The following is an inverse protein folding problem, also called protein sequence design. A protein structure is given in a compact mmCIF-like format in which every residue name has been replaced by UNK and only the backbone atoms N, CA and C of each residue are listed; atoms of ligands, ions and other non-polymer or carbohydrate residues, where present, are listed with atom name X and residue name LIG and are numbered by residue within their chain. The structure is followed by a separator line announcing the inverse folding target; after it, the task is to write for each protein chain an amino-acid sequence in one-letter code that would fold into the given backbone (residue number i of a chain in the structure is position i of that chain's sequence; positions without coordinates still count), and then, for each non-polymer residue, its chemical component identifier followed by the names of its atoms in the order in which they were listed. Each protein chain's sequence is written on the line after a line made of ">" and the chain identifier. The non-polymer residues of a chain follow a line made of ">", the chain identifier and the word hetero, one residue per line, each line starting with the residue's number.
data_IF_782733772423
#
_entry.id   IF_782733772423
#
_cell.length_a   1.000
_cell.length_b   1.000
_cell.length_c   1.000
_cell.angle_alpha   90.00
_cell.angle_beta   90.00
_cell.angle_gamma   90.00
#
_symmetry.space_group_name_H-M   'P 1'
#
loop_
_entity.id
_entity.type
_entity.pdbx_description
1 polymer ?
#
# COMPACT_ATOMS: atom_id res chain seq x y z
N UNK A 1 -9.07 -0.97 -2.96
CA UNK A 1 -7.61 -0.85 -2.94
C UNK A 1 -7.43 0.81 -2.97
N UNK A 2 -6.93 1.67 -2.13
CA UNK A 2 -6.62 3.14 -3.40
C UNK A 2 -5.14 2.91 -3.83
N UNK A 3 -5.01 3.84 -5.54
CA UNK A 3 -4.02 4.14 -6.02
C UNK A 3 -2.57 4.39 -4.95
N UNK A 4 -2.60 4.88 -4.18
CA UNK A 4 -1.40 5.24 -3.50
C UNK A 4 -0.67 4.54 -2.36
N UNK A 5 -1.62 3.70 -2.29
CA UNK A 5 -0.72 1.91 -1.10
C UNK A 5 -0.46 1.37 -2.41
N UNK A 6 -1.32 1.00 -3.32
CA UNK A 6 -1.07 -0.16 -4.24
C UNK A 6 0.20 0.30 -5.31
N UNK A 7 0.53 1.75 -5.29
CA UNK A 7 1.96 2.20 -5.90
C UNK A 7 3.08 1.89 -5.52
N UNK A 8 2.75 2.21 -4.19
CA UNK A 8 3.74 1.86 -2.88
C UNK A 8 4.19 0.22 -2.99
N UNK A 9 2.90 -0.27 -2.70
CA UNK A 9 3.42 -2.52 -2.76
C UNK A 9 3.64 -2.55 -3.86
N UNK A 10 3.55 -2.11 -5.23
CA UNK A 10 3.79 -2.35 -6.63
C UNK A 10 5.62 -2.08 -6.43
N UNK A 11 6.06 -1.17 -6.09
CA UNK A 11 7.70 -0.47 -6.15
C UNK A 11 8.46 -1.24 -5.51
N UNK A 12 7.44 -1.76 -4.45
CA UNK A 12 8.29 -2.73 -3.39
C UNK A 12 8.36 -4.16 -3.80
N UNK A 13 7.48 -4.92 -4.00
CA UNK A 13 7.34 -5.97 -4.55
C UNK A 13 8.27 -6.24 -5.58
N UNK A 14 8.25 -5.32 -6.96
CA UNK A 14 8.61 -5.42 -8.06
C UNK A 14 9.72 -4.96 -7.98
N UNK A 15 10.58 -4.18 -7.38
CA UNK A 15 11.87 -3.57 -6.74
C UNK A 15 12.89 -4.96 -6.46
N UNK A 16 12.00 -5.71 -5.46
CA UNK A 16 12.59 -6.43 -4.96
C UNK A 16 13.10 -7.85 -5.59
N UNK A 17 11.79 -7.44 -6.34
CA UNK A 17 12.45 -8.61 -7.61
C UNK A 17 13.23 -8.27 -8.92
N UNK A 18 13.84 -7.11 -9.30
CA UNK A 18 14.76 -7.06 -9.60
C UNK A 18 15.76 -6.83 -9.11
N UNK A 19 15.74 -6.56 -7.66
CA UNK A 19 16.90 -6.42 -7.04
C UNK A 19 17.84 -7.84 -6.56
N UNK A 20 17.13 -8.67 -6.81
CA UNK A 20 17.18 -10.46 -6.52
C UNK A 20 17.71 -10.92 -7.78
N UNK A 21 17.01 -10.60 -9.04
CA UNK A 21 17.49 -10.90 -10.74
C UNK A 21 17.95 -10.53 -11.35
N UNK A 22 17.92 -10.38 -12.26
CA UNK A 22 18.78 -9.88 -13.57
C UNK A 22 18.40 -8.14 -13.57
N UNK A 23 19.39 -7.29 -12.97
CA UNK A 23 19.76 -5.79 -12.86
C UNK A 23 19.35 -5.13 -14.75
N UNK A 24 19.80 -5.77 -15.17
CA UNK A 24 20.13 -5.67 -16.98
C UNK A 24 18.80 -5.81 -17.39
N UNK A 25 17.88 -6.50 -17.27
CA UNK A 25 16.56 -6.29 -17.47
C UNK A 25 16.15 -4.85 -16.85
N UNK A 26 15.02 -4.48 -17.43
CA UNK A 26 14.44 -2.62 -17.49
C UNK A 26 13.27 -3.36 -15.92
N UNK A 27 12.58 -2.74 -15.11
CA UNK A 27 11.37 -3.05 -14.41
C UNK A 27 10.47 -2.83 -15.10
N UNK A 28 9.69 -3.47 -14.76
CA UNK A 28 8.43 -3.10 -15.78
C UNK A 28 7.04 -2.84 -14.93
N UNK A 29 7.48 -2.15 -13.46
CA UNK A 29 6.42 -2.04 -12.73
C UNK A 29 5.59 -0.66 -13.20
N UNK A 30 5.99 0.49 -14.18
CA UNK A 30 5.60 1.42 -14.26
C UNK A 30 4.74 1.22 -15.31
N UNK A 31 4.71 0.19 -16.55
CA UNK A 31 3.48 -0.38 -17.39
C UNK A 31 2.50 -0.78 -16.23
N UNK A 32 2.58 -1.34 -15.33
CA UNK A 32 1.46 -1.34 -14.56
C UNK A 32 0.36 -0.33 -14.20
N UNK A 33 -1.07 -1.46 -13.85
CA UNK A 33 -1.87 -1.06 -13.58
C UNK A 33 -2.08 -0.01 -12.35
N UNK A 34 -0.83 0.09 -11.35
CA UNK A 34 -0.82 1.26 -10.67
C UNK A 34 -0.57 2.44 -10.65
N UNK A 35 0.16 2.46 -12.14
CA UNK A 35 0.45 3.59 -12.79
C UNK A 35 -0.02 4.11 -13.84
N UNK A 36 -1.65 3.44 -13.97
CA UNK A 36 -2.31 4.04 -15.44
C UNK A 36 -2.81 5.42 -15.25
N UNK A 37 -3.00 5.98 -14.40
CA UNK A 37 -3.91 7.34 -14.01
C UNK A 37 -2.54 8.32 -13.35
N UNK A 38 -1.49 7.95 -14.07
CA UNK A 38 -0.07 8.95 -13.18
C UNK A 38 0.23 9.46 -14.51
N UNK A 39 0.86 10.92 -14.47
CA UNK A 39 0.98 11.43 -16.01
C UNK A 39 2.63 11.57 -15.62
N UNK A 40 3.38 11.58 -14.60
CA UNK A 40 4.75 12.00 -14.42
C UNK A 40 4.65 11.32 -13.48
N UNK A 41 5.70 10.24 -12.85
CA UNK A 41 6.71 10.14 -11.19
C UNK A 41 8.23 10.63 -11.65
N UNK A 42 8.16 11.29 -10.23
CA UNK A 42 9.80 11.85 -9.86
C UNK A 42 10.12 11.24 -8.71
N UNK A 43 11.27 10.75 -8.52
CA UNK A 43 11.77 10.67 -6.71
C UNK A 43 13.32 11.42 -6.78
N UNK A 44 13.13 12.46 -6.19
CA UNK A 44 14.51 13.28 -5.74
C UNK A 44 14.76 12.77 -3.98
N UNK A 45 16.06 12.85 -3.86
CA UNK A 45 16.55 12.26 -2.87
C UNK A 45 17.03 13.41 -2.09
N UNK A 46 17.42 13.95 -1.16
CA UNK A 46 16.95 14.92 -0.75
C UNK A 46 18.49 14.68 0.74
N UNK A 47 19.35 15.29 -0.02
CA UNK A 47 20.89 14.53 1.72
C UNK A 47 20.98 16.63 2.17
N UNK A 48 20.58 16.75 2.90
CA UNK A 48 20.43 17.72 3.91
C UNK A 48 20.74 19.18 3.71
N UNK A 49 20.98 20.05 4.33
CA UNK A 49 20.75 21.87 4.17
C UNK A 49 21.60 22.21 2.85
N UNK A 50 22.46 21.66 2.71
CA UNK A 50 23.43 22.14 1.47
C UNK A 50 23.50 21.13 0.27
N UNK A 51 23.08 20.34 -0.19
CA UNK A 51 23.22 19.47 -1.37
C UNK A 51 23.20 20.33 -2.81
N UNK A 52 24.18 21.09 -3.24
CA UNK A 52 23.90 21.80 -4.53
C UNK A 52 22.84 20.88 -5.81
N UNK A 53 23.37 19.53 -5.93
CA UNK A 53 22.21 19.02 -6.71
C UNK A 53 21.30 17.74 -6.28
N UNK A 54 20.11 17.96 -5.83
CA UNK A 54 19.92 16.54 -5.61
C UNK A 54 19.79 15.17 -6.74
N UNK A 55 19.58 13.85 -6.39
CA UNK A 55 19.65 13.32 -6.91
C UNK A 55 18.44 12.48 -7.52
N UNK A 56 18.26 12.43 -8.82
CA UNK A 56 16.53 12.75 -9.31
C UNK A 56 16.53 11.44 -10.30
N UNK A 57 15.36 10.90 -10.32
CA UNK A 57 15.27 10.23 -11.28
C UNK A 57 13.39 10.16 -11.87
N UNK A 58 13.06 10.05 -12.87
CA UNK A 58 12.23 10.65 -13.29
C UNK A 58 11.33 9.36 -14.11
N UNK A 59 11.67 7.92 -13.73
CA UNK A 59 11.21 6.96 -13.19
C UNK A 59 11.43 5.90 -13.07
N UNK A 60 10.99 4.60 -12.22
CA UNK A 60 10.79 4.22 -11.38
C UNK A 60 12.12 2.96 -11.56
N UNK A 61 12.63 2.78 -13.06
CA UNK A 61 13.56 2.05 -13.55
C UNK A 61 14.94 2.61 -12.89
N UNK A 62 14.81 4.09 -13.66
CA UNK A 62 16.47 4.81 -13.01
C UNK A 62 16.32 4.97 -11.76
N UNK A 63 15.50 5.20 -10.64
CA UNK A 63 15.24 5.20 -9.56
C UNK A 63 16.08 3.96 -8.92
N UNK A 64 15.39 2.86 -9.06
CA UNK A 64 16.15 1.34 -9.01
C UNK A 64 17.44 1.44 -8.99
N UNK A 65 17.82 1.52 -10.34
CA UNK A 65 19.57 1.80 -10.75
C UNK A 65 20.02 2.57 -9.65
N UNK A 66 20.07 3.94 -9.78
CA UNK A 66 20.21 5.06 -8.70
C UNK A 66 20.29 4.12 -6.82
N UNK A 67 19.28 3.39 -6.60
CA UNK A 67 19.24 2.88 -5.38
C UNK A 67 20.36 1.54 -5.08
N UNK A 68 20.51 0.88 -6.41
CA UNK A 68 21.72 -0.31 -6.28
C UNK A 68 22.89 0.68 -6.18
N UNK A 69 23.20 1.74 -7.03
CA UNK A 69 24.66 2.04 -7.04
C UNK A 69 24.68 2.63 -5.38
N UNK A 70 23.86 3.24 -4.79
CA UNK A 70 23.82 3.53 -3.54
C UNK A 70 24.29 2.28 -2.40
N UNK A 71 24.11 1.26 -3.24
CA UNK A 71 24.16 0.14 -1.99
C UNK A 71 22.86 -0.27 -1.31
N UNK A 72 21.64 -0.20 -1.68
CA UNK A 72 20.64 -0.29 -1.48
C UNK A 72 20.60 -2.11 -2.03
N UNK A 73 19.92 -2.99 -1.78
CA UNK A 73 19.68 -4.45 -1.52
C UNK A 73 18.18 -4.71 -1.13
N UNK A 74 17.50 -3.58 -0.86
CA UNK A 74 15.97 -4.21 -0.37
C UNK A 74 15.26 -3.14 -0.51
N UNK A 75 13.73 -3.01 -0.38
CA UNK A 75 12.57 -2.33 -0.13
C UNK A 75 11.69 -3.05 0.44
N UNK A 76 11.29 -2.06 1.69
CA UNK A 76 10.19 -2.21 1.99
C UNK A 76 8.89 -1.34 2.38
N UNK A 77 8.01 -1.95 2.19
CA UNK A 77 6.36 -0.69 2.60
C UNK A 77 6.74 -1.26 3.99
N UNK A 78 6.33 0.63 4.92
CA UNK A 78 6.37 0.68 5.98
C UNK A 78 5.17 1.54 6.12
N UNK A 79 4.02 0.79 7.19
CA UNK A 79 2.60 1.02 6.89
C UNK A 79 2.83 2.01 8.26
N UNK A 80 2.01 3.07 7.85
CA UNK A 80 1.67 3.86 8.75
C UNK A 80 0.07 3.81 9.49
N UNK A 81 -0.22 3.04 10.56
CA UNK A 81 -1.21 3.03 11.04
C UNK A 81 -1.69 3.74 11.90
N UNK A 82 -1.42 4.49 12.47
CA UNK A 82 -1.81 5.48 13.37
C UNK A 82 -1.03 6.69 12.79
N UNK A 83 -1.88 7.82 12.57
CA UNK A 83 -1.04 9.32 12.96
C UNK A 83 -2.03 10.23 13.62
N UNK A 84 -1.24 10.69 14.52
CA UNK A 84 -1.84 11.67 15.38
C UNK A 84 -2.84 13.05 14.83
N UNK A 85 -3.07 12.77 13.45
CA UNK A 85 -3.72 13.65 12.97
C UNK A 85 -5.02 14.06 13.90
N UNK A 86 -6.04 15.02 13.18
CA UNK A 86 -6.86 15.28 13.68
C UNK A 86 -8.04 14.67 13.05
N UNK A 87 -8.02 13.60 12.11
CA UNK A 87 -8.96 12.10 11.75
C UNK A 87 -8.23 11.37 12.12
N UNK A 88 -9.34 10.31 11.90
CA UNK A 88 -8.89 8.81 12.13
C UNK A 88 -8.38 8.06 10.54
N UNK A 89 -7.04 7.60 11.14
CA UNK A 89 -6.41 6.69 10.09
C UNK A 89 -7.20 6.59 8.40
N UNK A 90 -7.96 5.65 8.84
CA UNK A 90 -9.02 5.20 7.82
C UNK A 90 -10.34 6.28 7.15
N UNK A 91 -10.07 7.16 7.91
CA UNK A 91 -11.19 8.43 7.24
C UNK A 91 -10.05 9.32 6.89
N UNK A 92 -8.79 9.71 6.90
CA UNK A 92 -7.71 10.26 6.29
C UNK A 92 -7.20 9.73 4.70
N UNK A 93 -7.85 8.70 4.95
CA UNK A 93 -7.39 7.73 3.85
C UNK A 93 -8.03 7.87 2.46
N UNK A 94 -9.45 8.57 2.62
CA UNK A 94 -10.42 9.01 1.84
C UNK A 94 -9.77 10.12 0.79
N UNK A 95 -8.49 11.04 1.69
CA UNK A 95 -7.87 11.83 0.48
C UNK A 95 -6.67 11.76 0.08
N UNK A 96 -6.30 12.31 -1.21
CA UNK A 96 -5.09 12.24 -1.34
C UNK A 96 -4.00 12.68 -0.32
N UNK A 97 -3.09 11.98 -0.15
CA UNK A 97 -1.78 11.91 0.80
C UNK A 97 -2.16 12.04 1.89
N UNK A 98 -3.81 11.46 2.11
CA UNK A 98 -3.80 11.23 3.56
C UNK A 98 -3.38 9.71 3.90
N UNK A 99 -2.89 8.79 3.19
CA UNK A 99 -1.98 7.57 3.39
C UNK A 99 -0.58 8.08 4.05
N UNK A 100 0.01 7.90 4.79
CA UNK A 100 1.47 8.26 5.16
C UNK A 100 2.02 6.91 5.09
N UNK A 101 1.82 6.01 4.49
CA UNK A 101 3.08 4.41 4.58
C UNK A 101 4.07 5.52 3.68
N UNK A 102 5.07 4.75 3.31
CA UNK A 102 6.11 4.88 3.27
C UNK A 102 6.89 3.63 2.32
N UNK A 103 7.80 4.07 1.67
CA UNK A 103 9.42 2.74 1.49
C UNK A 103 10.52 2.85 1.94
N UNK A 104 10.97 2.23 2.77
CA UNK A 104 12.18 2.03 3.58
C UNK A 104 12.97 1.10 2.74
N UNK A 105 14.00 2.03 1.59
CA UNK A 105 15.81 1.46 0.97
C UNK A 105 16.29 1.13 2.47
N UNK A 106 16.62 -0.29 2.03
CA UNK A 106 17.45 -0.86 3.23
C UNK A 106 18.67 -1.14 2.32
N UNK A 107 19.81 -0.81 3.11
CA UNK A 107 20.83 -0.66 2.37
C UNK A 107 21.75 -0.16 3.72
N UNK A 108 23.62 0.19 2.96
CA UNK A 108 24.39 0.91 3.66
C UNK A 108 24.21 1.88 4.63
N UNK A 109 23.43 2.93 3.87
CA UNK A 109 22.76 4.05 4.22
C UNK A 109 21.38 3.81 3.65
N UNK A 110 20.19 3.81 4.66
CA UNK A 110 19.18 3.53 4.82
C UNK A 110 18.19 4.84 4.33
N UNK A 111 17.27 4.65 3.45
CA UNK A 111 16.42 6.01 2.86
C UNK A 111 14.72 5.46 2.79
N UNK A 112 14.34 6.48 3.17
CA UNK A 112 12.72 6.36 3.47
C UNK A 112 12.22 7.59 2.23
N UNK A 113 11.86 7.22 1.73
CA UNK A 113 10.77 7.88 0.45
C UNK A 113 9.68 7.55 0.71
N UNK A 114 8.62 9.01 0.47
CA UNK A 114 7.27 9.38 1.26
C UNK A 114 6.91 9.98 -0.35
N UNK A 115 5.81 9.45 -1.09
CA UNK A 115 5.11 9.83 -2.20
C UNK A 115 4.00 11.51 -1.67
N UNK A 116 4.29 12.00 -2.52
CA UNK A 116 3.31 13.57 -2.49
C UNK A 116 2.55 13.45 -3.61
N UNK A 117 0.92 13.22 -3.85
CA UNK A 117 0.38 13.11 -4.55
C UNK A 117 -0.39 14.45 -5.42
N UNK A 118 0.21 14.81 -6.65
CA UNK A 118 -0.57 16.36 -6.90
C UNK A 118 -1.50 16.25 -8.32
N UNK A 119 -2.79 16.71 -8.41
CA UNK A 119 -3.41 16.49 -9.73
C UNK A 119 -3.20 17.96 -10.19
N UNK A 120 -2.66 17.03 -11.81
CA UNK A 120 -2.20 17.82 -12.21
C UNK A 120 -3.10 18.90 -13.35
N UNK A 121 -4.09 17.52 -14.33
CA UNK A 121 -5.44 18.29 -15.01
C UNK A 121 -6.34 17.03 -14.75
N UNK A 122 -7.67 17.72 -13.93
CA UNK A 122 -8.56 16.77 -13.29
C UNK A 122 -9.63 16.26 -14.45
N UNK A 123 -9.15 16.53 -15.90
CA UNK A 123 -9.93 16.10 -17.00
C UNK A 123 -9.05 15.95 -17.67
N UNK A 124 -7.78 15.28 -17.75
CA UNK A 124 -6.89 14.76 -18.93
C UNK A 124 -7.97 13.74 -19.78
N UNK A 125 -7.44 14.05 -21.05
CA UNK A 125 -8.41 13.03 -21.71
C UNK A 125 -7.74 11.55 -22.13
N UNK A 126 -6.30 11.61 -21.48
CA UNK A 126 -6.16 10.28 -21.53
C UNK A 126 -6.05 9.26 -19.79
N UNK A 127 -7.07 10.56 -19.23
CA UNK A 127 -7.06 9.96 -17.18
C UNK A 127 -5.69 10.02 -16.55
N UNK A 128 -4.62 10.33 -17.27
CA UNK A 128 -3.59 10.60 -16.42
C UNK A 128 -3.32 11.75 -15.67
N UNK A 129 -4.17 11.77 -14.49
CA UNK A 129 -4.41 13.15 -13.70
C UNK A 129 -3.38 13.53 -12.47
N UNK A 130 -2.92 12.62 -12.59
CA UNK A 130 -1.79 12.92 -11.43
C UNK A 130 0.06 12.41 -11.25
N UNK A 131 0.64 13.88 -11.12
CA UNK A 131 1.41 13.89 -10.49
C UNK A 131 2.34 13.31 -9.24
N UNK A 132 3.48 12.57 -9.20
CA UNK A 132 3.02 11.57 -7.91
C UNK A 132 5.44 12.14 -7.76
N UNK A 133 5.54 12.59 -6.86
CA UNK A 133 6.82 12.68 -6.58
C UNK A 133 7.06 12.65 -5.11
N UNK A 134 8.06 11.34 -5.35
CA UNK A 134 8.70 10.63 -4.60
C UNK A 134 9.99 11.23 -3.62
N UNK A 135 9.85 11.64 -2.41
CA UNK A 135 11.00 12.23 -1.91
C UNK A 135 11.74 11.62 -0.86
N UNK A 136 12.88 11.41 -1.10
CA UNK A 136 14.08 10.27 -0.15
C UNK A 136 14.41 11.43 1.04
N UNK A 137 14.68 10.73 1.77
CA UNK A 137 15.63 11.57 2.94
C UNK A 137 16.54 10.18 3.69
N UNK A 138 17.60 10.15 4.49
CA UNK A 138 18.34 9.42 4.89
C UNK A 138 17.27 9.27 6.24
N UNK A 139 17.21 7.52 6.45
CA UNK A 139 16.51 7.18 7.54
C UNK A 139 17.22 6.77 8.58
N UNK A 140 16.69 6.91 9.73
CA UNK A 140 17.54 5.94 11.18
C UNK A 140 16.79 5.58 12.12
N UNK A 141 15.29 5.51 11.94
CA UNK A 141 14.37 5.07 12.67
C UNK A 141 13.70 3.31 12.20
N UNK A 142 14.68 3.30 11.13
CA UNK A 142 14.46 1.43 11.07
C UNK A 142 12.88 1.15 10.59
N UNK A 143 12.72 -0.30 10.29
CA UNK A 143 12.02 -0.71 9.57
C UNK A 143 11.06 -0.79 11.10
N UNK A 144 9.37 -0.85 11.08
CA UNK A 144 8.75 -1.15 11.67
C UNK A 144 8.15 -2.57 11.68
N UNK A 145 7.95 -3.18 12.96
CA UNK A 145 7.28 -4.71 12.83
C UNK A 145 6.14 -4.52 12.12
N UNK A 146 6.33 -5.62 10.76
CA UNK A 146 5.46 -6.29 10.51
C UNK A 146 5.29 -7.99 11.11
N UNK A 147 3.81 -7.84 11.07
CA UNK A 147 3.61 -9.54 11.39
C UNK A 147 4.00 -10.17 10.23
N UNK A 148 4.41 -11.39 10.14
CA UNK A 148 4.20 -12.74 9.38
C UNK A 148 3.06 -13.41 8.47
N UNK A 149 3.13 -13.10 7.55
CA UNK A 149 2.22 -13.53 6.10
C UNK A 149 1.09 -14.45 7.42
N UNK A 150 1.32 -15.45 7.74
CA UNK A 150 0.36 -16.17 8.22
C UNK A 150 -0.67 -15.87 9.59
N UNK A 151 0.54 -14.87 10.12
CA UNK A 151 -0.73 -13.70 11.67
C UNK A 151 -1.15 -12.93 10.73
N UNK A 152 -0.52 -12.16 9.62
CA UNK A 152 -1.24 -10.59 8.98
C UNK A 152 -2.70 -11.48 8.07
N UNK A 153 -2.63 -13.03 7.59
CA UNK A 153 -3.72 -13.73 7.32
C UNK A 153 -4.92 -14.11 7.70
N UNK A 154 -4.88 -14.13 9.15
CA UNK A 154 -5.68 -14.71 10.23
C UNK A 154 -6.11 -13.59 10.70
N UNK A 155 -5.85 -12.48 10.95
CA UNK A 155 -6.61 -11.07 11.67
C UNK A 155 -6.96 -10.39 10.80
N UNK A 156 -6.84 -10.23 9.35
CA UNK A 156 -7.10 -9.71 8.11
C UNK A 156 -8.27 -10.97 8.41
N UNK A 157 -8.66 -11.60 7.99
CA UNK A 157 -9.69 -12.80 7.98
C UNK A 157 -10.70 -12.56 9.13
N UNK A 158 -10.17 -11.79 10.19
CA UNK A 158 -10.98 -12.08 11.64
C UNK A 158 -11.66 -10.64 11.50
N UNK A 159 -10.66 -9.06 11.23
CA UNK A 159 -10.91 -7.86 10.82
C UNK A 159 -12.34 -7.97 9.68
N UNK A 160 -12.24 -8.70 8.16
CA UNK A 160 -13.08 -8.57 7.69
C UNK A 160 -14.07 -9.49 7.63
N UNK A 161 -14.08 -10.56 8.67
CA UNK A 161 -15.28 -11.10 9.14
C UNK A 161 -15.91 -10.36 10.58
N UNK A 162 -15.38 -9.33 11.12
CA UNK A 162 -16.13 -8.15 12.15
C UNK A 162 -17.02 -7.67 11.20
N UNK A 163 -16.29 -7.00 10.13
CA UNK A 163 -16.78 -5.97 9.19
C UNK A 163 -18.03 -6.10 8.62
N UNK A 164 -17.89 -7.42 7.73
CA UNK A 164 -19.32 -8.21 7.54
C UNK A 164 -20.53 -8.48 8.41
N UNK A 165 -20.00 -8.65 9.79
CA UNK A 165 -20.89 -8.68 10.67
C UNK A 165 -21.65 -8.01 11.27
N UNK A 166 -21.10 -6.78 11.39
CA UNK A 166 -21.02 -5.37 11.69
C UNK A 166 -22.36 -4.84 9.82
N UNK A 167 -21.87 -4.94 9.25
CA UNK A 167 -22.68 -4.93 7.71
C UNK A 167 -24.21 -5.13 7.90
N UNK A 168 -23.91 -7.12 8.63
CA UNK A 168 -25.51 -7.46 9.01
C UNK A 168 -26.05 -7.34 9.64
N UNK A 169 -25.31 -6.94 10.25
CA UNK A 169 -26.27 -6.62 11.79
C UNK A 169 -26.80 -5.06 11.61
N UNK A 170 -26.77 -3.92 10.42
CA UNK A 170 -26.75 -2.77 10.13
C UNK A 170 -27.55 -2.71 8.86
N UNK A 171 -27.70 -3.65 8.18
CA UNK A 171 -28.79 -3.51 7.18
C UNK A 171 -28.12 -3.52 6.15
N UNK A 172 -26.83 -2.97 5.76
CA UNK A 172 -25.81 -2.69 4.85
C UNK A 172 -25.49 -3.90 4.03
N UNK A 173 -26.35 -4.37 3.67
CA UNK A 173 -26.36 -5.68 2.38
C UNK A 173 -25.33 -5.80 1.28
N UNK A 174 -24.91 -4.70 1.28
CA UNK A 174 -24.13 -4.92 -0.11
C UNK A 174 -23.13 -4.64 0.44
N UNK A 175 -22.47 -4.07 1.16
CA UNK A 175 -21.11 -4.05 1.83
C UNK A 175 -21.17 -5.71 2.92
N UNK A 176 -21.84 -6.35 3.02
CA UNK A 176 -21.92 -7.68 3.65
C UNK A 176 -21.02 -8.53 2.74
N UNK A 177 -21.81 -8.26 1.63
CA UNK A 177 -21.69 -9.17 0.17
C UNK A 177 -20.47 -8.45 0.16
N UNK A 178 -19.71 -7.52 -0.33
CA UNK A 178 -18.49 -7.24 -0.40
C UNK A 178 -17.58 -7.87 -0.07
N UNK A 179 -17.85 -8.19 1.70
CA UNK A 179 -16.73 -8.74 2.26
C UNK A 179 -16.61 -10.14 2.48
N UNK A 180 -18.04 -10.61 2.25
CA UNK A 180 -18.04 -11.90 1.55
C UNK A 180 -17.42 -12.99 0.80
N UNK A 181 -17.63 -12.08 -0.40
CA UNK A 181 -16.80 -12.14 -1.36
C UNK A 181 -15.01 -11.86 -1.14
N UNK A 182 -14.89 -10.55 -0.80
CA UNK A 182 -13.46 -10.79 -0.24
C UNK A 182 -12.83 -12.18 0.72
N UNK A 183 -13.49 -12.72 1.59
CA UNK A 183 -13.12 -13.46 2.07
C UNK A 183 -12.98 -14.91 1.59
N UNK A 184 -13.91 -15.03 -0.05
CA UNK A 184 -13.54 -16.29 -0.37
C UNK A 184 -12.36 -16.09 -1.55
N UNK A 185 -11.48 -15.16 -1.16
CA UNK A 185 -9.76 -15.59 -2.25
C UNK A 185 -9.00 -15.88 -1.22
N UNK A 186 -9.38 -15.84 0.33
CA UNK A 186 -8.24 -16.51 1.75
C UNK A 186 -7.70 -17.56 1.07
N UNK A 187 -8.73 -18.18 1.08
CA UNK A 187 -7.84 -19.97 0.90
C UNK A 187 -8.03 -20.21 -0.81
N UNK A 188 -8.52 -19.60 -1.95
CA UNK A 188 -8.34 -19.98 -3.59
C UNK A 188 -6.89 -19.90 -3.89
N UNK A 189 -7.16 -21.32 -4.27
CA UNK A 189 -6.13 -22.05 -5.17
C UNK A 189 -5.46 -21.10 -6.45
N UNK A 190 -5.67 -19.97 -6.78
CA UNK A 190 -6.39 -18.85 -7.74
C UNK A 190 -6.53 -17.58 -7.39
N UNK A 191 -5.83 -17.08 -6.34
CA UNK A 191 -6.29 -15.04 -5.77
C UNK A 191 -6.16 -14.95 -6.97
N UNK A 192 -7.25 -14.00 -7.32
CA UNK A 192 -6.93 -12.55 -7.97
C UNK A 192 -7.39 -11.30 -7.09
N UNK A 193 -6.28 -10.45 -6.71
CA UNK A 193 -6.73 -9.26 -6.57
C UNK A 193 -7.82 -8.20 -7.34
N UNK A 194 -9.17 -7.87 -6.71
CA UNK A 194 -9.83 -6.86 -6.87
C UNK A 194 -9.76 -5.88 -7.43
N UNK A 195 -8.04 -5.23 -7.32
CA UNK A 195 -8.04 -3.81 -7.71
C UNK A 195 -6.36 -4.45 -7.56
N UNK A 196 -5.56 -3.37 -9.10
CA UNK A 196 -4.20 -3.78 -8.71
C UNK A 196 -3.46 -5.48 -8.86
N UNK A 197 -4.10 -6.37 -9.81
CA UNK A 197 -4.08 -7.66 -9.38
C UNK A 197 -2.20 -7.97 -9.78
N UNK A 198 -1.65 -6.82 -10.87
CA UNK A 198 -0.62 -6.58 -11.37
C UNK A 198 0.49 -6.14 -10.59
N UNK A 199 0.00 -5.58 -8.46
CA UNK A 199 1.05 -4.87 -7.95
C UNK A 199 1.95 -6.14 -7.44
N UNK A 200 1.34 -7.06 -7.41
CA UNK A 200 2.70 -8.40 -6.91
C UNK A 200 2.98 -8.86 -8.22
N UNK A 201 4.46 -9.18 -8.33
CA UNK A 201 5.12 -9.56 -9.59
C UNK A 201 4.02 -11.24 -9.52
N UNK A 202 3.72 -11.83 -11.14
CA UNK A 202 3.76 -13.07 -11.07
C UNK A 202 4.44 -14.72 -10.33
N UNK A 203 5.61 -13.89 -10.15
CA UNK A 203 6.85 -14.91 -9.43
C UNK A 203 6.28 -15.03 -7.82
N UNK A 204 5.36 -14.31 -7.02
CA UNK A 204 5.22 -14.51 -6.47
C UNK A 204 4.47 -15.21 -5.44
N UNK A 205 5.22 -15.95 -4.27
CA UNK A 205 4.58 -17.03 -3.57
C UNK A 205 2.83 -17.01 -3.21
N UNK A 206 2.52 -18.23 -3.55
CA UNK A 206 0.77 -18.03 -3.52
C UNK A 206 -0.01 -17.36 -1.85
N UNK A 207 1.04 -17.46 -0.99
CA UNK A 207 0.53 -17.40 0.26
C UNK A 207 0.52 -16.06 0.26
N UNK A 208 1.61 -15.04 -0.55
CA UNK A 208 1.62 -13.64 -0.79
C UNK A 208 0.58 -12.72 -1.56
N UNK A 209 0.20 -13.58 -2.46
CA UNK A 209 -1.13 -13.12 -3.38
C UNK A 209 -1.93 -13.44 -2.82
N UNK A 210 -2.73 -14.45 -2.32
CA UNK A 210 -3.56 -14.82 -1.21
C UNK A 210 -3.61 -13.49 -0.38
N UNK A 211 -2.68 -13.28 0.28
CA UNK A 211 -3.13 -12.32 1.22
C UNK A 211 -2.87 -10.74 1.12
N UNK A 212 -2.96 -10.32 -0.49
CA UNK A 212 -2.70 -9.80 -1.47
C UNK A 212 -4.19 -9.41 -2.16
N UNK A 213 -4.66 -10.32 -2.59
CA UNK A 213 -6.16 -10.42 -2.69
C UNK A 213 -7.25 -10.19 -2.22
N UNK A 214 -7.21 -10.99 -1.06
CA UNK A 214 -8.00 -10.55 0.48
C UNK A 214 -7.83 -9.16 0.95
N UNK A 215 -6.58 -8.57 1.11
CA UNK A 215 -6.00 -6.84 1.75
C UNK A 215 -6.93 -5.83 0.45
N UNK A 216 -6.59 -6.05 -1.13
CA UNK A 216 -7.23 -5.72 -2.05
C UNK A 216 -8.83 -5.50 -1.93
N UNK A 217 -9.10 -6.91 -1.93
CA UNK A 217 -11.06 -6.70 -1.71
C UNK A 217 -11.09 -6.48 0.14
N UNK A 218 -11.05 -5.91 0.97
CA UNK A 218 -10.98 -5.75 1.91
C UNK A 218 -10.67 -3.85 2.30
N UNK A 219 -10.31 -3.59 1.67
CA UNK A 219 -9.35 -2.04 1.31
C UNK A 219 -11.00 -1.21 0.97
N UNK A 220 -11.81 -0.76 1.63
CA UNK A 220 -12.90 -0.23 1.52
C UNK A 220 -13.28 1.73 1.63
N UNK A 221 -11.83 1.80 2.09
CA UNK A 221 -11.69 3.22 2.39
C UNK A 221 -11.45 4.03 1.30
N UNK A 222 -12.46 5.31 1.18
CA UNK A 222 -12.26 6.10 0.19
C UNK A 222 -12.77 7.25 -0.27
N UNK A 223 -12.82 7.60 -1.02
CA UNK A 223 -14.38 9.34 -1.44
C UNK A 223 -15.45 8.75 -1.06
N UNK A 224 -16.77 9.89 -1.73
CA UNK A 224 -17.91 9.12 -1.66
C UNK A 224 -18.65 8.04 -2.20
N UNK A 225 -19.55 7.61 -1.69
CA UNK A 225 -19.90 6.00 -1.38
C UNK A 225 -19.16 4.59 -1.20
N UNK A 226 -18.30 5.23 -0.39
CA UNK A 226 -17.25 4.48 -0.04
C UNK A 226 -17.65 3.93 1.95
N UNK A 227 -17.04 2.78 2.34
CA UNK A 227 -17.32 2.36 3.63
C UNK A 227 -17.91 3.24 4.64
N UNK A 228 -16.76 4.54 4.69
CA UNK A 228 -16.47 5.95 5.26
C UNK A 228 -17.75 6.76 5.18
N UNK A 229 -18.52 6.54 4.21
CA UNK A 229 -19.76 7.62 4.31
C UNK A 229 -20.89 6.65 5.03
N UNK A 230 -21.08 5.65 5.45
CA UNK A 230 -21.97 4.87 6.23
C UNK A 230 -22.52 5.56 7.28
N UNK A 231 -23.26 6.09 7.92
CA UNK A 231 -23.93 6.44 9.00
C UNK A 231 -24.42 5.09 10.04
N UNK A 232 -23.88 5.01 11.07
CA UNK A 232 -24.34 4.29 12.13
C UNK A 232 -26.11 4.31 12.56
N UNK A 233 -26.65 3.29 12.75
CA UNK A 233 -27.98 3.60 13.67
C UNK A 233 -28.54 4.56 14.78
N UNK A 234 -27.18 4.65 15.14
CA UNK A 234 -27.71 5.21 16.86
C UNK A 234 -26.22 5.16 17.43
N UNK A 235 -25.73 6.53 18.14
CA UNK A 235 -24.65 6.48 18.84
C UNK A 235 -23.25 5.73 19.21
N UNK A 236 -24.17 4.12 19.93
CA UNK A 236 -23.66 3.22 20.62
C UNK A 236 -22.80 2.46 18.96
N UNK A 237 -23.74 2.37 17.83
CA UNK A 237 -23.24 1.88 16.61
C UNK A 237 -22.52 2.80 16.29
N UNK A 238 -22.41 3.94 16.10
CA UNK A 238 -21.73 4.34 15.49
C UNK A 238 -20.03 4.83 16.27
N UNK A 239 -19.94 4.23 17.45
CA UNK A 239 -18.54 4.27 18.30
C UNK A 239 -18.15 2.45 17.80
N UNK A 240 -19.00 1.11 17.86
CA UNK A 240 -18.71 0.37 17.26
C UNK A 240 -18.14 0.46 16.06
N UNK A 241 -19.02 0.95 15.29
CA UNK A 241 -18.44 0.89 13.19
C UNK A 241 -16.83 1.81 13.19
N UNK A 242 -16.87 2.80 13.81
CA UNK A 242 -15.03 3.59 14.20
C UNK A 242 -14.57 2.27 14.74
N UNK A 243 -14.69 1.55 15.92
CA UNK A 243 -13.41 0.54 16.03
C UNK A 243 -13.37 -0.18 14.90
N UNK A 244 -14.53 -0.95 14.61
CA UNK A 244 -14.26 -2.25 12.98
C UNK A 244 -13.51 -1.18 12.24
N UNK A 245 -13.81 -0.28 12.23
CA UNK A 245 -13.15 0.39 10.81
C UNK A 245 -11.68 0.50 11.23
N UNK A 246 -11.28 0.91 12.20
CA UNK A 246 -10.19 1.36 12.41
C UNK A 246 -9.33 0.67 12.04
N UNK A 247 -9.53 -0.74 13.05
CA UNK A 247 -8.99 -2.29 13.18
C UNK A 247 -9.26 -2.59 12.09
N UNK A 248 -9.99 -2.48 11.13
CA UNK A 248 -9.58 -3.29 9.62
C UNK A 248 -8.85 -2.36 8.93
N UNK A 249 -9.06 -0.99 8.78
CA UNK A 249 -7.92 -0.31 8.16
C UNK A 249 -6.52 -0.50 8.34
N UNK A 250 -6.28 -0.66 9.71
CA UNK A 250 -4.68 -1.00 10.54
C UNK A 250 -4.42 -2.27 9.91
N UNK A 251 -5.46 -3.56 10.07
CA UNK A 251 -4.81 -5.11 9.78
C UNK A 251 -4.63 -5.03 8.09
N UNK A 252 -5.80 -3.78 7.37
CA UNK A 252 -4.90 -4.34 5.71
C UNK A 252 -3.61 -3.16 5.63
N UNK A 253 -3.95 -2.12 5.80
CA UNK A 253 -1.94 -2.22 5.46
C UNK A 253 -1.01 -2.71 6.33
N UNK A 254 -0.79 -3.56 7.39
CA UNK A 254 -0.27 -4.89 7.81
C UNK A 254 -0.17 -5.75 7.02
N UNK A 255 -1.83 -6.13 6.02
CA UNK A 255 -1.22 -7.37 5.65
C UNK A 255 -0.81 -6.99 4.03
N UNK A 256 -0.76 -6.23 3.50
CA UNK A 256 -0.03 -5.41 2.38
C UNK A 256 0.78 -5.34 2.53
N UNK A 257 2.04 -4.75 3.67
CA UNK A 257 2.90 -4.57 3.95
C UNK A 257 3.13 -6.19 3.68
N UNK A 258 3.27 -7.28 4.95
CA UNK A 258 3.01 -8.71 4.78
C UNK A 258 3.39 -8.98 3.78
N UNK A 259 2.58 -8.60 2.71
CA UNK A 259 2.28 -9.55 1.32
C UNK A 259 3.72 -8.95 0.24
N UNK A 260 4.19 -7.90 -0.01
CA UNK A 260 4.98 -7.47 -0.06
C UNK A 260 6.33 -6.92 0.17
N UNK A 261 6.94 -7.41 1.70
CA UNK A 261 8.31 -7.36 2.14
C UNK A 261 9.07 -8.50 1.79
N UNK A 262 10.71 -8.27 2.05
CA UNK A 262 10.86 -9.36 1.67
C UNK A 262 10.88 -10.33 3.35
N UNK A 263 11.03 -11.59 3.68
CA UNK A 263 11.52 -12.73 4.61
C UNK A 263 12.57 -11.70 5.26
N UNK A 264 12.31 -11.39 6.41
CA UNK A 264 13.48 -11.23 7.00
C UNK A 264 13.97 -12.64 7.63
N UNK A 265 15.17 -13.33 7.37
CA UNK A 265 15.67 -14.08 7.51
C UNK A 265 16.16 -13.41 9.12
N UNK A 266 15.38 -13.91 10.04
CA UNK A 266 15.74 -14.00 11.60
C UNK A 266 17.20 -14.40 11.30
N UNK A 267 18.56 -14.09 11.78
CA UNK A 267 19.72 -14.62 12.27
C UNK A 267 19.43 -15.56 13.23
N UNK A 268 19.38 -16.89 13.29
CA UNK A 268 19.49 -17.39 14.32
C UNK A 268 20.62 -17.37 15.22
#
# INVERSE_FOLDING_TARGET
>A
MDGQLAQLAALVAHGNEWMAGDRARQCTVAAGTTFQYVNAVRFTLSEGRNVERPITAEDPSAWLEGLAERGVNSLWLDPRTADPGPLPAHIAAAFANGTRSSILAAGHNAERWIAAWTVRQPRAPDNRIWDVHYVGSSDRSGLREVPAIRSAHERLVGAASAARDLANRFGWTDWAQWFAEALTVADSSAPTARFFDDALPPSSELARRRLFALASGSYVFGGMGSWNDLAAPNPNGEAEYLEVSAELYTTVLLAVAAAVNPVTLTSN
#
